data_IF_698384108940
#
_entry.id   IF_698384108940
#
_cell.length_a   1.000
_cell.length_b   1.000
_cell.length_c   1.000
_cell.angle_alpha   90.00
_cell.angle_beta   90.00
_cell.angle_gamma   90.00
#
_symmetry.space_group_name_H-M   'P 1'
#
loop_
_entity.id
_entity.type
_entity.pdbx_description
1 polymer ?
#
# COMPACT_ATOMS: atom_id res chain seq x y z
N UNK A 1 16.40 11.09 25.72
CA UNK A 1 16.41 10.54 24.68
C UNK A 1 15.90 11.10 23.63
N UNK A 2 16.37 12.19 22.64
CA UNK A 2 15.70 12.85 21.38
C UNK A 2 14.93 12.14 20.92
N UNK A 3 13.45 12.04 20.64
CA UNK A 3 12.91 11.36 19.50
C UNK A 3 13.82 12.36 18.29
N UNK A 4 13.99 11.49 17.34
CA UNK A 4 14.55 11.90 15.93
C UNK A 4 13.60 12.19 15.01
N UNK A 5 12.90 13.21 15.51
CA UNK A 5 11.91 13.61 14.50
C UNK A 5 12.48 14.02 13.15
N UNK A 6 11.82 13.18 12.33
CA UNK A 6 12.27 13.79 10.95
C UNK A 6 11.54 14.95 10.40
N UNK A 7 12.43 16.00 10.37
CA UNK A 7 11.96 17.19 10.09
C UNK A 7 12.56 17.55 8.55
N UNK A 8 11.39 18.25 7.76
CA UNK A 8 11.52 19.28 6.46
C UNK A 8 13.11 19.42 6.24
N UNK A 9 13.66 20.15 7.02
CA UNK A 9 15.20 19.92 6.79
C UNK A 9 15.98 18.92 6.57
N UNK A 10 15.65 17.67 7.22
CA UNK A 10 16.60 16.43 6.65
C UNK A 10 15.83 15.83 5.79
N UNK A 11 14.42 15.93 5.35
CA UNK A 11 14.06 15.45 4.22
C UNK A 11 14.69 16.20 3.31
N UNK A 12 14.89 17.14 3.00
CA UNK A 12 15.73 18.35 1.88
C UNK A 12 16.42 17.80 1.83
N UNK A 13 17.65 17.59 2.99
CA UNK A 13 19.18 16.93 2.75
C UNK A 13 19.06 15.68 2.33
N UNK A 14 18.18 14.64 2.32
CA UNK A 14 17.93 13.42 1.85
C UNK A 14 17.62 13.54 0.47
N UNK A 15 16.53 14.44 -0.03
CA UNK A 15 16.50 15.05 -1.18
C UNK A 15 17.93 15.32 -2.49
N UNK A 16 18.41 16.19 -1.88
CA UNK A 16 19.85 16.54 -2.72
C UNK A 16 20.70 15.34 -2.48
N UNK A 17 21.03 14.50 -1.42
CA UNK A 17 21.51 13.41 -1.33
C UNK A 17 21.19 12.21 -2.35
N UNK A 18 20.12 11.86 -2.31
CA UNK A 18 19.15 10.79 -3.06
C UNK A 18 19.56 11.24 -4.57
N UNK A 19 19.41 12.50 -5.37
CA UNK A 19 19.05 13.53 -6.20
C UNK A 19 17.87 12.79 -6.66
N UNK A 20 16.57 13.20 -5.90
CA UNK A 20 15.23 12.99 -5.51
C UNK A 20 14.64 14.32 -5.45
N UNK A 21 13.78 15.08 -6.57
CA UNK A 21 13.30 16.26 -6.57
C UNK A 21 12.63 16.21 -4.77
N UNK A 22 12.50 16.97 -4.36
CA UNK A 22 11.93 17.02 -2.61
C UNK A 22 10.54 16.29 -2.91
N UNK A 23 9.69 17.17 -3.35
CA UNK A 23 8.28 16.92 -3.50
C UNK A 23 8.27 15.13 -3.85
N UNK A 24 8.74 14.83 -4.69
CA UNK A 24 8.90 13.58 -4.77
C UNK A 24 8.89 12.53 -3.53
N UNK A 25 10.27 12.75 -3.00
CA UNK A 25 10.84 12.27 -1.90
C UNK A 25 9.98 12.57 -0.80
N UNK A 26 9.37 13.75 -0.50
CA UNK A 26 8.13 13.99 0.67
C UNK A 26 6.94 12.82 0.62
N UNK A 27 6.21 13.23 -1.06
CA UNK A 27 5.38 11.79 -1.22
C UNK A 27 5.87 10.20 -0.88
N UNK A 28 7.17 10.19 -1.13
CA UNK A 28 7.58 8.36 -1.07
C UNK A 28 7.22 8.39 0.46
N UNK A 29 7.93 9.56 1.35
CA UNK A 29 8.02 9.72 2.89
C UNK A 29 6.66 9.35 3.45
N UNK A 30 5.49 10.38 2.86
CA UNK A 30 4.14 9.74 3.18
C UNK A 30 3.52 8.67 2.91
N UNK A 31 3.79 7.97 1.62
CA UNK A 31 3.28 7.01 0.97
C UNK A 31 3.96 5.90 2.22
N UNK A 32 4.97 6.16 2.24
CA UNK A 32 5.87 4.92 3.20
C UNK A 32 4.74 4.92 4.61
N UNK A 33 4.69 5.85 5.40
CA UNK A 33 4.09 6.60 6.17
C UNK A 33 2.56 5.83 6.74
N UNK A 34 2.23 5.84 5.44
CA UNK A 34 0.64 5.44 5.42
C UNK A 34 0.76 3.58 5.29
N UNK A 35 1.37 3.40 4.55
CA UNK A 35 1.67 1.81 4.41
C UNK A 35 1.89 1.18 5.59
N UNK A 36 3.27 1.82 6.68
CA UNK A 36 3.28 0.80 7.61
C UNK A 36 1.96 1.39 8.99
N UNK A 37 1.83 2.67 8.66
CA UNK A 37 0.19 2.83 9.53
C UNK A 37 -1.08 1.64 8.85
N UNK A 38 -1.06 1.30 8.07
CA UNK A 38 -1.83 0.32 7.65
C UNK A 38 -1.66 -1.13 8.10
N UNK A 39 -0.40 -1.54 7.87
CA UNK A 39 -0.05 -2.57 8.35
C UNK A 39 0.18 -2.77 10.10
N UNK A 40 0.20 -1.65 10.43
CA UNK A 40 -0.01 -2.04 12.01
C UNK A 40 -1.95 -2.27 12.67
N UNK A 41 -2.38 -2.17 11.02
CA UNK A 41 -4.11 -2.43 11.96
C UNK A 41 -4.30 -3.77 11.69
N UNK A 42 -5.43 -3.89 12.09
CA UNK A 42 -6.23 -5.64 11.56
C UNK A 42 -6.52 -5.98 10.27
N UNK A 43 -7.08 -4.66 9.60
CA UNK A 43 -7.45 -4.62 8.28
C UNK A 43 -6.22 -5.10 7.33
N UNK A 44 -5.12 -4.74 7.43
CA UNK A 44 -3.86 -5.32 6.88
C UNK A 44 -3.63 -6.93 6.40
N UNK A 45 -4.39 -7.74 7.36
CA UNK A 45 -4.30 -9.20 7.13
C UNK A 45 -5.15 -9.74 5.81
N UNK A 46 -6.08 -8.96 5.49
CA UNK A 46 -7.16 -8.79 3.84
C UNK A 46 -6.72 -8.04 2.91
N UNK A 47 -5.58 -7.38 3.54
CA UNK A 47 -4.72 -6.49 1.89
C UNK A 47 -3.73 -6.81 1.58
N UNK A 48 -3.70 -7.58 0.34
CA UNK A 48 -2.87 -8.07 -0.12
C UNK A 48 -2.45 -7.04 -1.23
N UNK A 49 -0.70 -6.27 -1.26
CA UNK A 49 0.02 -5.37 -2.09
C UNK A 49 0.16 -5.82 -3.51
N UNK A 50 -0.53 -5.11 -4.42
CA UNK A 50 -0.21 -5.50 -5.58
C UNK A 50 0.90 -4.72 -6.93
N UNK A 51 1.39 -3.43 -6.23
CA UNK A 51 2.75 -2.54 -6.83
C UNK A 51 3.91 -2.37 -5.41
N UNK A 52 3.89 -3.39 -5.34
CA UNK A 52 5.24 -3.76 -4.09
C UNK A 52 6.40 -2.90 -4.27
N UNK A 53 6.37 -2.82 -6.08
CA UNK A 53 7.22 -2.13 -6.26
C UNK A 53 7.81 -0.42 -6.55
N UNK A 54 6.52 0.31 -5.81
CA UNK A 54 6.36 1.45 -5.64
C UNK A 54 6.89 2.04 -4.50
N UNK A 55 8.20 1.15 -3.44
CA UNK A 55 8.47 1.51 -2.36
C UNK A 55 10.22 0.99 -2.57
N UNK A 56 10.47 2.09 -3.46
CA UNK A 56 12.40 2.12 -3.53
C UNK A 56 12.41 3.63 -4.18
N UNK A 57 13.88 3.71 -4.01
CA UNK A 57 14.56 4.71 -4.54
C UNK A 57 14.26 5.13 -5.72
N UNK A 58 14.04 4.36 -6.90
CA UNK A 58 14.09 4.17 -7.96
C UNK A 58 13.15 5.01 -8.75
N UNK A 59 12.01 4.23 -8.23
CA UNK A 59 10.13 4.69 -8.52
C UNK A 59 10.18 5.93 -7.63
N UNK A 60 10.81 6.72 -6.57
CA UNK A 60 10.31 8.02 -5.81
C UNK A 60 11.34 9.34 -6.91
N UNK A 61 11.97 8.28 -8.12
CA UNK A 61 12.82 9.00 -8.97
C UNK A 61 11.83 9.85 -10.24
N UNK A 62 10.68 9.05 -10.10
CA UNK A 62 9.94 9.28 -11.52
C UNK A 62 8.87 9.93 -11.00
N UNK A 63 8.38 10.68 -11.68
CA UNK A 63 7.18 11.85 -11.29
C UNK A 63 5.76 11.37 -11.05
N UNK A 64 5.89 9.48 -11.15
CA UNK A 64 4.32 9.13 -11.64
C UNK A 64 3.78 8.68 -9.96
N UNK A 65 2.93 9.25 -10.00
CA UNK A 65 2.26 8.74 -9.38
C UNK A 65 0.88 7.74 -9.22
N UNK A 66 1.35 6.52 -8.60
CA UNK A 66 0.35 5.40 -8.83
C UNK A 66 -0.37 5.11 -7.17
N UNK A 67 -1.40 4.68 -7.50
CA UNK A 67 -2.24 4.29 -5.97
C UNK A 67 -1.39 3.53 -4.95
N UNK A 68 -1.70 3.47 -3.66
CA UNK A 68 -1.51 2.70 -3.52
C UNK A 68 -2.32 1.30 -3.42
N UNK A 69 -1.73 0.10 -4.21
CA UNK A 69 -2.99 -0.99 -4.93
C UNK A 69 -3.09 -1.98 -4.05
N UNK A 70 -3.89 -2.11 -3.43
CA UNK A 70 -4.44 -3.48 -2.48
C UNK A 70 -5.54 -4.29 -3.34
N UNK A 71 -5.22 -5.64 -3.24
CA UNK A 71 -6.30 -6.74 -3.47
C UNK A 71 -6.89 -7.20 -2.39
N UNK A 72 -8.18 -6.73 -2.00
CA UNK A 72 -8.98 -7.30 -0.57
C UNK A 72 -9.05 -8.97 -0.98
N UNK A 73 -8.35 -9.60 -0.10
CA UNK A 73 -8.13 -10.90 0.16
C UNK A 73 -8.58 -11.35 1.39
N UNK A 74 -9.38 -12.97 0.96
CA UNK A 74 -9.61 -14.03 2.58
C UNK A 74 -8.71 -14.50 3.03
N UNK A 75 -8.98 -14.98 4.13
CA UNK A 75 -8.02 -16.48 4.66
C UNK A 75 -8.49 -17.95 3.94
N UNK A 76 -7.92 -18.22 3.81
CA UNK A 76 -8.37 -19.79 3.12
C UNK A 76 -9.04 -20.49 4.82
N UNK A 77 -10.47 -19.77 5.05
CA UNK A 77 -11.60 -20.55 5.46
C UNK A 77 -12.01 -20.01 6.96
N UNK A 78 -12.38 -18.95 6.86
CA UNK A 78 -13.48 -18.27 7.62
C UNK A 78 -14.18 -17.59 6.91
N UNK A 79 -15.63 -16.86 7.22
CA UNK A 79 -16.93 -16.42 6.67
C UNK A 79 -16.06 -14.91 5.47
N UNK A 80 -16.59 -15.48 4.82
CA UNK A 80 -16.54 -14.18 3.27
C UNK A 80 -17.08 -12.91 4.35
N UNK A 81 -16.84 -11.99 4.44
CA UNK A 81 -16.61 -10.54 5.06
C UNK A 81 -16.46 -9.82 3.33
N UNK A 82 -17.65 -9.60 2.91
CA UNK A 82 -17.56 -8.64 1.66
C UNK A 82 -16.72 -7.43 1.83
N UNK A 83 -15.97 -6.80 0.72
CA UNK A 83 -15.37 -5.97 0.63
C UNK A 83 -16.88 -4.82 0.30
N UNK A 84 -17.32 -3.98 1.49
CA UNK A 84 -18.26 -2.78 1.30
C UNK A 84 -17.78 -2.01 1.83
N UNK A 85 -18.61 -0.79 1.82
CA UNK A 85 -18.65 0.82 1.91
C UNK A 85 -18.30 1.18 3.35
N UNK A 86 -18.93 0.08 4.37
CA UNK A 86 -18.63 0.31 5.91
C UNK A 86 -17.51 -0.17 5.82
N UNK A 87 -16.59 -1.21 5.61
CA UNK A 87 -15.21 -1.88 5.48
C UNK A 87 -14.38 -0.77 5.50
N UNK A 88 -14.22 0.01 4.40
CA UNK A 88 -13.58 1.22 3.32
C UNK A 88 -13.47 2.25 4.64
N UNK A 89 -14.90 2.77 4.85
CA UNK A 89 -14.90 3.95 6.11
C UNK A 89 -14.22 3.35 6.98
N UNK A 90 -14.33 2.53 8.10
CA UNK A 90 -13.83 1.96 8.99
C UNK A 90 -12.45 1.52 8.54
N UNK A 91 -11.75 1.30 7.61
CA UNK A 91 -10.57 1.17 7.29
C UNK A 91 -9.88 2.77 7.68
N UNK A 92 -10.60 3.51 6.40
CA UNK A 92 -9.54 4.83 6.24
C UNK A 92 -9.63 5.45 7.65
N UNK A 93 -10.87 5.45 8.38
CA UNK A 93 -10.95 6.01 9.96
C UNK A 93 -9.53 5.29 10.97
N UNK A 94 -9.57 4.24 10.38
CA UNK A 94 -8.27 3.64 11.33
C UNK A 94 -7.14 3.96 11.16
N UNK A 95 -6.68 4.28 9.78
CA UNK A 95 -5.60 4.82 9.57
C UNK A 95 -5.48 6.22 9.89
N UNK A 96 -6.14 7.04 9.74
CA UNK A 96 -5.92 8.74 10.14
C UNK A 96 -6.64 8.65 11.05
N UNK A 97 -7.33 8.02 12.36
CA UNK A 97 -6.67 8.25 13.52
C UNK A 97 -5.44 8.31 14.02
N UNK A 98 -4.42 7.65 13.57
CA UNK A 98 -3.04 7.31 13.92
C UNK A 98 -2.32 9.04 13.31
N UNK A 99 -1.61 9.52 14.54
CA UNK A 99 -0.94 10.72 14.78
C UNK A 99 0.69 10.49 14.73
N UNK A 100 1.80 9.93 13.86
CA UNK A 100 2.73 9.61 13.86
C UNK A 100 3.37 10.99 13.18
N UNK A 101 4.64 11.38 13.20
CA UNK A 101 5.44 12.09 12.70
C UNK A 101 4.40 13.37 12.60
N UNK A 102 3.07 13.67 13.86
CA UNK A 102 2.38 14.76 13.39
C UNK A 102 2.11 14.88 12.36
N UNK A 103 1.54 14.14 11.73
CA UNK A 103 0.59 14.43 10.42
C UNK A 103 -0.13 13.86 10.29
N UNK A 104 -1.18 14.76 9.49
CA UNK A 104 -2.47 14.72 10.09
C UNK A 104 -2.80 14.50 8.90
N UNK A 105 -4.06 13.01 8.32
CA UNK A 105 -4.12 12.87 7.54
C UNK A 105 -5.97 12.81 7.27
N UNK A 106 -6.68 13.44 6.27
CA UNK A 106 -7.87 13.01 5.97
C UNK A 106 -8.22 12.74 4.71
N UNK A 107 -9.56 11.68 4.90
CA UNK A 107 -9.64 11.17 3.39
C UNK A 107 -11.47 11.72 3.21
N UNK A 108 -11.44 10.89 1.55
CA UNK A 108 -12.73 11.10 1.18
C UNK A 108 -12.72 9.19 0.22
N UNK A 109 -13.87 9.22 0.22
CA UNK A 109 -14.00 7.73 -0.25
C UNK A 109 -14.96 7.75 -1.56
N UNK A 110 -14.47 7.10 -2.77
CA UNK A 110 -15.46 6.98 -4.08
C UNK A 110 -15.58 5.85 -4.12
N UNK A 111 -16.72 4.78 -4.54
CA UNK A 111 -16.41 3.75 -5.31
C UNK A 111 -16.60 3.72 -6.98
N UNK A 112 -15.89 2.82 -7.58
CA UNK A 112 -15.85 3.20 -8.92
C UNK A 112 -15.59 1.20 -9.10
N UNK A 113 -17.22 1.34 -10.06
CA UNK A 113 -17.37 -0.11 -10.43
C UNK A 113 -17.96 -1.02 -9.11
N UNK A 114 -16.59 -2.07 -9.08
CA UNK A 114 -16.31 -2.98 -8.52
C UNK A 114 -14.97 -2.95 -7.36
N UNK A 115 -14.38 -1.57 -7.61
CA UNK A 115 -13.04 -0.98 -6.89
C UNK A 115 -13.43 -0.22 -5.52
N UNK A 116 -13.00 0.37 -4.90
CA UNK A 116 -13.05 1.63 -3.82
C UNK A 116 -11.69 2.37 -3.89
N UNK A 117 -12.07 3.88 -4.46
CA UNK A 117 -10.90 4.91 -4.14
C UNK A 117 -10.95 5.58 -2.47
N UNK A 118 -9.46 5.46 -1.82
CA UNK A 118 -9.80 6.51 -0.70
C UNK A 118 -8.72 7.50 -1.04
N UNK A 119 -9.19 8.72 -0.93
CA UNK A 119 -8.19 9.87 -1.16
C UNK A 119 -7.60 10.24 0.41
N UNK A 120 -6.51 10.02 0.13
CA UNK A 120 -6.24 10.42 1.26
C UNK A 120 -5.32 11.63 1.07
N UNK A 121 -5.25 12.69 2.01
CA UNK A 121 -4.38 13.79 2.13
C UNK A 121 -3.27 13.79 3.38
N UNK A 122 -2.19 14.00 3.39
CA UNK A 122 -1.07 13.53 4.23
C UNK A 122 -1.29 15.62 4.49
N UNK A 123 -0.94 16.03 5.65
CA UNK A 123 -0.74 17.22 5.79
C UNK A 123 0.87 17.34 7.05
N UNK A 124 1.51 17.71 6.45
CA UNK A 124 2.78 17.81 7.18
C UNK A 124 3.63 18.65 7.45
N UNK A 125 4.21 19.41 7.94
CA UNK A 125 5.05 20.61 8.17
C UNK A 125 4.63 21.93 7.18
N UNK A 126 2.94 21.94 7.27
CA UNK A 126 2.31 22.79 6.42
C UNK A 126 2.12 22.58 5.03
N UNK A 127 2.66 21.29 4.44
CA UNK A 127 2.31 20.78 3.43
C UNK A 127 1.17 19.73 3.16
N UNK A 128 0.32 19.81 2.06
CA UNK A 128 -0.46 18.73 1.87
C UNK A 128 -0.25 18.07 0.89
N UNK A 129 0.03 16.53 0.95
CA UNK A 129 0.18 15.97 -0.43
C UNK A 129 -0.74 14.46 -0.63
N UNK A 130 -1.38 14.41 -2.10
CA UNK A 130 -3.03 14.09 -1.74
C UNK A 130 -2.44 12.38 -2.10
N UNK A 131 -2.81 11.52 -2.15
CA UNK A 131 -2.15 9.96 -2.48
C UNK A 131 -3.24 9.61 -2.50
N UNK A 132 -3.36 8.48 -3.09
CA UNK A 132 -4.47 7.23 -3.40
C UNK A 132 -4.30 6.00 -3.01
N UNK A 133 -5.10 5.22 -2.43
CA UNK A 133 -4.98 4.00 -1.87
C UNK A 133 -6.45 3.28 -2.70
N UNK A 134 -6.06 2.51 -3.88
CA UNK A 134 -7.22 1.29 -4.30
C UNK A 134 -7.42 0.32 -3.47
N UNK A 135 -8.99 -0.18 -3.95
CA UNK A 135 -8.99 -1.33 -3.13
C UNK A 135 -9.81 -2.33 -4.14
N UNK A 136 -9.50 -2.84 -4.50
CA UNK A 136 -10.41 -4.18 -5.34
C UNK A 136 -10.20 -5.86 -4.56
N UNK A 137 -12.22 -5.66 -5.22
CA UNK A 137 -11.71 -7.10 -4.89
C UNK A 137 -11.27 -8.38 -5.04
N UNK A 138 -11.44 -9.63 -4.48
CA UNK A 138 -10.32 -10.31 -5.30
C UNK A 138 -11.47 -11.41 -6.28
N UNK A 139 -11.08 -11.23 -7.54
CA UNK A 139 -11.78 -11.90 -8.23
C UNK A 139 -11.53 -13.34 -8.80
N UNK A 140 -10.05 -13.81 -8.20
CA UNK A 140 -9.94 -14.96 -8.19
C UNK A 140 -9.70 -16.19 -7.75
N UNK A 141 -10.64 -17.09 -7.26
CA UNK A 141 -10.41 -17.54 -6.36
C UNK A 141 -9.04 -18.23 -5.68
N UNK A 142 -8.33 -18.71 -7.06
CA UNK A 142 -6.80 -19.59 -6.99
C UNK A 142 -5.72 -18.65 -6.50
N UNK A 143 -6.01 -17.24 -6.50
CA UNK A 143 -4.73 -16.54 -6.02
C UNK A 143 -4.72 -16.54 -4.61
N UNK A 144 -3.03 -16.84 -4.92
CA UNK A 144 -2.72 -16.93 -2.92
C UNK A 144 -1.99 -15.57 -2.22
N UNK A 145 -1.73 -15.20 -1.24
CA UNK A 145 -1.16 -13.91 -0.83
C UNK A 145 0.44 -15.05 -0.70
N UNK A 146 1.54 -13.95 -1.37
CA UNK A 146 2.63 -14.10 -0.85
C UNK A 146 3.76 -13.12 0.85
N UNK A 147 3.60 -14.06 1.35
CA UNK A 147 4.17 -13.29 3.02
C UNK A 147 5.78 -12.64 2.19
N UNK A 148 6.16 -11.25 2.12
CA UNK A 148 7.12 -10.72 2.12
C UNK A 148 7.17 -9.67 3.36
N UNK A 149 8.81 -9.52 3.26
CA UNK A 149 9.28 -8.59 4.35
C UNK A 149 9.60 -6.97 3.34
N UNK A 150 8.52 -5.83 4.10
CA UNK A 150 8.79 -4.70 3.56
C UNK A 150 9.41 -3.79 4.64
N UNK A 151 10.72 -3.33 4.08
CA UNK A 151 11.65 -2.45 4.70
C UNK A 151 11.22 -0.77 4.16
N UNK A 152 11.54 0.11 5.25
CA UNK A 152 11.67 1.76 4.43
C UNK A 152 12.75 1.94 4.10
N UNK A 153 12.54 2.44 3.12
CA UNK A 153 14.06 3.32 2.36
C UNK A 153 14.45 4.26 3.34
N UNK A 154 13.55 4.87 4.14
CA UNK A 154 13.76 6.10 5.08
C UNK A 154 14.30 5.38 6.35
N UNK A 155 15.37 5.22 6.43
CA UNK A 155 16.45 3.96 7.26
C UNK A 155 16.26 4.96 8.68
N UNK A 156 16.50 6.16 8.75
CA UNK A 156 16.24 7.11 9.81
C UNK A 156 15.19 7.71 10.51
N UNK A 157 13.91 6.87 10.06
CA UNK A 157 12.75 6.35 10.50
C UNK A 157 12.52 5.54 11.86
N UNK A 158 13.98 4.96 11.45
CA UNK A 158 14.00 3.57 12.59
C UNK A 158 12.95 2.50 12.62
N UNK A 159 12.17 1.98 11.42
CA UNK A 159 10.53 1.41 11.70
C UNK A 159 11.70 0.02 11.43
N UNK A 160 10.36 -1.08 12.47
CA UNK A 160 11.03 -2.18 12.17
C UNK A 160 10.80 -2.66 10.60
N UNK A 161 11.40 -3.87 10.16
CA UNK A 161 10.71 -4.73 8.99
C UNK A 161 9.20 -5.20 9.38
N UNK A 162 7.85 -5.09 8.57
CA UNK A 162 6.86 -5.42 8.98
C UNK A 162 7.01 -6.20 7.35
N UNK A 163 5.65 -7.60 7.93
CA UNK A 163 5.41 -8.71 6.62
C UNK A 163 4.42 -8.13 5.74
N UNK A 164 3.99 -8.54 4.91
CA UNK A 164 3.25 -8.04 4.03
C UNK A 164 2.63 -9.16 3.09
N UNK A 165 1.45 -9.00 3.00
CA UNK A 165 0.87 -9.85 1.69
C UNK A 165 1.09 -9.47 0.31
N UNK A 166 1.58 -10.21 -0.80
CA UNK A 166 1.95 -9.64 -1.90
C UNK A 166 0.85 -10.67 -2.55
N UNK A 167 -0.19 -9.70 -3.46
CA UNK A 167 -1.26 -10.39 -4.84
C UNK A 167 0.05 -11.14 -5.55
N UNK A 168 -0.40 -12.14 -5.90
CA UNK A 168 0.55 -13.07 -7.02
C UNK A 168 -0.76 -13.91 -7.59
N UNK A 169 -1.27 -13.67 -8.85
CA UNK A 169 -1.68 -14.98 -9.76
C UNK A 169 -0.18 -15.87 -9.89
N UNK A 170 -0.91 -17.09 -9.51
CA UNK A 170 -0.59 -18.28 -9.95
C UNK A 170 -1.01 -18.16 -11.31
N UNK A 171 0.41 -18.85 -12.13
CA UNK A 171 0.06 -18.96 -13.53
C UNK A 171 -0.67 -20.01 -13.56
N UNK A 172 -1.69 -20.15 -13.68
CA UNK A 172 -2.91 -21.22 -13.95
C UNK A 172 -2.50 -21.67 -16.00
N UNK A 173 -1.34 -22.21 -16.25
CA UNK A 173 -1.03 -22.05 -17.76
C UNK A 173 -0.42 -23.17 -17.71
N UNK A 174 -0.92 -25.03 -17.49
CA UNK A 174 -0.22 -25.60 -17.81
C UNK A 174 -1.11 -26.89 -18.04
N UNK A 175 -2.36 -27.28 -17.48
CA UNK A 175 -2.97 -28.22 -17.60
C UNK A 175 -3.94 -28.67 -18.40
N UNK A 176 -4.41 -27.43 -19.26
CA UNK A 176 -5.69 -27.40 -20.05
C UNK A 176 -4.64 -27.50 -21.61
N UNK A 177 -3.68 -27.57 -21.58
CA UNK A 177 -3.21 -27.80 -22.93
C UNK A 177 -3.10 -29.17 -23.59
N UNK A 178 -3.12 -30.12 -22.53
CA UNK A 178 -2.80 -31.65 -22.31
C UNK A 178 -4.40 -32.26 -22.51
N UNK A 179 -5.21 -31.37 -22.24
CA UNK A 179 -6.67 -32.28 -22.00
C UNK A 179 -7.29 -32.11 -23.55
N UNK A 180 -6.98 -31.09 -24.56
CA UNK A 180 -7.05 -30.88 -25.57
C UNK A 180 -6.96 -31.93 -27.03
N UNK A 181 -5.50 -32.23 -26.66
CA UNK A 181 -4.81 -33.41 -27.09
C UNK A 181 -5.45 -35.01 -27.59
N UNK A 182 -6.04 -35.51 -26.75
CA UNK A 182 -7.01 -36.65 -26.83
C UNK A 182 -8.43 -36.44 -27.23
N UNK A 183 -8.65 -35.01 -28.40
CA UNK A 183 -10.09 -35.53 -28.41
C UNK A 183 -10.06 -35.88 -30.61
N UNK A 184 -8.48 -36.27 -30.47
CA UNK A 184 -8.11 -36.58 -31.60
C UNK A 184 -7.72 -38.15 -31.82
N UNK A 185 -8.10 -38.92 -31.26
CA UNK A 185 -7.28 -40.70 -31.06
C UNK A 185 -8.93 -41.57 -30.75
#
# INVERSE_FOLDING_TARGET
>A
MEQNLLTKKKLKEKSIEYQIPFANLLEGFLQETLMFQILETDFAKRLWLKNREAFDLDSYRKEWQKPLHFVYGQDDGKEQQVLDEKWITDFAEAICAKREYHIRWNYSVEKEEQDYLVYITGEWEEMKVPLTIRISPLVYDAAKPEKQELQSVFFFLRRNVQRINIFRLKHIWQNNFLQSSNIWN
#
